data_IF_375670091259
#
_entry.id   IF_375670091259
#
_cell.length_a   1.000
_cell.length_b   1.000
_cell.length_c   1.000
_cell.angle_alpha   90.00
_cell.angle_beta   90.00
_cell.angle_gamma   90.00
#
_symmetry.space_group_name_H-M   'P 1'
#
loop_
_entity.id
_entity.type
_entity.pdbx_description
1 polymer ?
#
# COMPACT_ATOMS: atom_id res chain seq x y z
N UNK A 1 6.68 54.73 45.49
CA UNK A 1 5.55 54.47 44.74
C UNK A 1 5.72 53.37 43.96
N UNK A 2 4.97 52.74 44.80
CA UNK A 2 3.55 52.10 44.08
C UNK A 2 3.80 52.07 42.32
N UNK A 3 3.62 50.35 41.61
CA UNK A 3 2.31 49.46 41.91
C UNK A 3 2.62 48.12 41.64
N UNK A 4 1.86 47.48 42.92
CA UNK A 4 1.55 45.80 42.37
C UNK A 4 0.51 45.75 41.43
N UNK A 5 0.68 44.63 40.56
CA UNK A 5 -0.17 44.57 39.35
C UNK A 5 -0.65 42.69 39.65
N UNK A 6 -1.70 42.88 40.46
CA UNK A 6 -2.63 41.63 40.51
C UNK A 6 -3.44 41.47 39.12
N UNK A 7 -3.58 40.58 38.89
CA UNK A 7 -4.28 38.65 38.75
C UNK A 7 -4.53 38.55 37.03
N UNK A 8 -4.30 37.02 37.24
CA UNK A 8 -5.79 36.41 37.32
C UNK A 8 -5.10 35.30 36.71
N UNK A 9 -5.73 33.89 37.33
CA UNK A 9 -5.24 32.32 37.35
C UNK A 9 -6.09 31.69 36.27
N UNK A 10 -5.12 30.99 35.48
CA UNK A 10 -5.79 30.39 34.41
C UNK A 10 -5.12 28.85 34.65
N UNK A 11 -6.49 28.20 35.36
CA UNK A 11 -6.33 26.56 35.35
C UNK A 11 -7.01 26.08 33.70
N UNK A 12 -5.78 25.53 33.55
CA UNK A 12 -6.56 25.18 32.27
C UNK A 12 -7.12 23.53 32.52
N UNK A 13 -8.58 23.46 32.62
CA UNK A 13 -9.28 22.24 32.49
C UNK A 13 -8.51 21.61 31.52
N UNK A 14 -7.59 20.16 31.85
CA UNK A 14 -7.06 18.87 31.22
C UNK A 14 -8.19 18.22 30.91
N UNK A 15 -8.93 18.33 29.60
CA UNK A 15 -9.96 17.76 29.06
C UNK A 15 -9.36 16.69 29.26
N UNK A 16 -9.71 15.50 29.46
CA UNK A 16 -9.60 13.89 29.58
C UNK A 16 -10.31 13.74 28.41
N UNK A 17 -9.43 13.49 27.25
CA UNK A 17 -9.32 13.27 25.61
C UNK A 17 -9.66 11.84 26.10
N UNK A 18 -10.38 10.70 26.66
CA UNK A 18 -10.46 9.17 26.40
C UNK A 18 -11.23 9.52 24.79
N UNK A 19 -9.50 9.89 23.99
CA UNK A 19 -9.90 9.77 22.28
C UNK A 19 -9.57 8.16 22.51
N UNK A 20 -10.61 7.30 22.53
CA UNK A 20 -10.38 5.98 21.42
C UNK A 20 -9.46 5.84 20.84
N UNK A 21 -8.04 5.05 20.99
CA UNK A 21 -7.24 4.92 20.17
C UNK A 21 -8.04 4.63 18.76
N UNK A 22 -7.97 5.37 17.62
CA UNK A 22 -8.22 5.11 16.66
C UNK A 22 -7.07 5.04 15.77
N UNK A 23 -7.02 3.42 16.22
CA UNK A 23 -5.83 2.70 15.30
C UNK A 23 -5.90 2.98 13.67
N UNK A 24 -5.19 3.32 13.70
CA UNK A 24 -5.04 4.18 12.22
C UNK A 24 -5.15 2.80 11.00
N UNK A 25 -5.93 2.00 11.21
CA UNK A 25 -6.55 0.87 10.08
C UNK A 25 -6.52 1.49 8.82
N UNK A 26 -5.25 0.93 7.98
CA UNK A 26 -5.15 1.89 7.07
C UNK A 26 -4.56 1.34 5.93
N UNK A 27 -5.28 0.95 4.93
CA UNK A 27 -5.16 0.06 3.05
C UNK A 27 -4.38 1.51 2.50
N UNK A 28 -3.28 1.08 2.05
CA UNK A 28 -2.37 1.68 0.98
C UNK A 28 -2.97 0.86 -0.29
N UNK A 29 -2.82 1.73 -0.94
CA UNK A 29 -2.71 1.62 -2.25
C UNK A 29 -1.42 1.71 -2.91
N UNK A 30 -0.82 0.97 -3.71
CA UNK A 30 1.06 0.91 -3.96
C UNK A 30 0.93 0.37 -5.30
N UNK A 31 1.86 1.01 -5.79
CA UNK A 31 1.98 0.42 -7.59
C UNK A 31 3.20 1.15 -8.39
N UNK A 32 3.59 0.25 -9.47
CA UNK A 32 4.48 1.03 -10.40
C UNK A 32 3.54 1.07 -11.70
N UNK A 33 4.15 2.39 -12.40
CA UNK A 33 3.55 2.44 -13.93
C UNK A 33 4.80 2.46 -14.56
N UNK A 34 4.92 1.90 -15.49
CA UNK A 34 6.21 1.24 -16.61
C UNK A 34 5.86 1.24 -18.10
N UNK A 35 6.19 1.90 -18.73
CA UNK A 35 5.85 1.78 -20.34
C UNK A 35 7.46 2.55 -21.01
N UNK A 36 7.76 1.73 -22.47
CA UNK A 36 8.63 2.60 -23.27
C UNK A 36 8.42 2.31 -24.70
N UNK A 37 8.79 3.50 -25.08
CA UNK A 37 8.27 3.60 -26.78
C UNK A 37 9.57 2.90 -27.38
N UNK A 38 9.45 1.36 -28.41
CA UNK A 38 10.15 0.87 -28.72
C UNK A 38 10.22 0.93 -30.46
N UNK A 39 11.27 1.04 -30.91
CA UNK A 39 11.65 1.42 -32.20
C UNK A 39 12.47 0.14 -32.92
N UNK A 40 11.42 -0.75 -33.48
CA UNK A 40 12.31 -1.73 -34.28
C UNK A 40 12.14 -2.16 -35.62
N UNK A 41 13.59 -2.33 -35.79
CA UNK A 41 14.08 -2.32 -37.24
C UNK A 41 14.89 -3.59 -37.99
N UNK A 42 14.23 -3.60 -38.90
CA UNK A 42 14.62 -5.21 -39.61
C UNK A 42 14.99 -5.09 -40.64
N UNK A 43 16.21 -4.12 -41.41
CA UNK A 43 16.70 -4.02 -42.52
C UNK A 43 15.66 -3.61 -43.86
N UNK A 44 14.43 -4.23 -43.89
CA UNK A 44 13.29 -4.00 -44.89
C UNK A 44 12.11 -3.76 -44.14
N UNK A 45 11.71 -3.61 -42.78
CA UNK A 45 10.59 -3.22 -42.51
C UNK A 45 10.66 -2.38 -41.23
N UNK A 46 10.19 -1.45 -40.74
CA UNK A 46 10.66 -0.63 -39.00
C UNK A 46 8.91 -0.44 -38.78
N UNK A 47 9.19 -0.49 -37.38
CA UNK A 47 7.76 -0.30 -36.67
C UNK A 47 7.96 0.21 -35.22
N UNK A 48 7.02 1.32 -35.31
CA UNK A 48 6.99 1.98 -33.74
C UNK A 48 5.79 1.05 -32.84
N UNK A 49 6.24 0.93 -31.32
CA UNK A 49 4.95 0.36 -30.61
C UNK A 49 5.18 0.85 -29.35
N UNK A 50 4.20 1.38 -28.39
CA UNK A 50 3.80 1.55 -27.07
C UNK A 50 3.94 0.36 -25.93
N UNK A 51 4.89 -0.25 -25.43
CA UNK A 51 4.91 -1.38 -24.79
C UNK A 51 4.90 -1.18 -23.40
N UNK A 52 4.31 -2.16 -22.59
CA UNK A 52 4.18 -1.72 -20.93
C UNK A 52 5.70 -2.74 -20.42
N UNK A 53 5.84 -2.44 -19.07
CA UNK A 53 6.87 -2.79 -18.62
C UNK A 53 8.74 -3.39 -19.17
N UNK A 54 9.16 -1.69 -19.49
CA UNK A 54 10.45 -1.99 -20.01
C UNK A 54 11.60 -1.97 -18.51
N UNK A 55 11.46 -2.13 -17.63
CA UNK A 55 12.48 -2.12 -16.74
C UNK A 55 11.82 -3.27 -15.49
N UNK A 56 10.32 -2.94 -14.96
CA UNK A 56 9.34 -3.81 -14.54
C UNK A 56 8.18 -3.98 -14.80
N UNK A 57 7.60 -5.05 -14.65
CA UNK A 57 6.16 -5.23 -15.35
C UNK A 57 5.50 -3.90 -14.28
N UNK A 58 4.47 -3.48 -14.74
CA UNK A 58 3.58 -2.48 -14.81
C UNK A 58 2.34 -3.47 -13.36
N UNK A 59 2.18 -2.54 -12.10
CA UNK A 59 1.63 -3.49 -11.20
C UNK A 59 0.96 -2.38 -10.33
N UNK A 60 -0.39 -2.88 -9.74
CA UNK A 60 -0.86 -2.00 -8.50
C UNK A 60 -1.30 -3.39 -7.54
N UNK A 61 -1.09 -2.38 -6.15
CA UNK A 61 -1.77 -3.72 -5.06
C UNK A 61 -2.17 -2.88 -4.10
N UNK A 62 -3.15 -3.45 -3.04
CA UNK A 62 -3.27 -3.03 -1.66
C UNK A 62 -3.10 -3.46 -0.75
N UNK A 63 -2.21 -3.21 0.01
CA UNK A 63 -1.77 -3.63 1.32
C UNK A 63 -2.39 -3.07 2.95
N UNK A 64 -2.27 -4.03 4.14
CA UNK A 64 -3.26 -3.08 5.16
C UNK A 64 -2.19 -3.88 6.22
N UNK A 65 -2.03 -3.41 7.71
CA UNK A 65 -1.76 -3.69 8.89
C UNK A 65 -2.44 -3.42 9.43
N UNK A 66 -3.43 -3.91 10.46
CA UNK A 66 -4.47 -3.85 11.85
C UNK A 66 -3.60 -3.97 12.65
N UNK A 67 -3.11 -3.24 14.06
CA UNK A 67 -2.93 -3.54 15.09
C UNK A 67 -4.28 -4.16 15.62
N UNK A 68 -4.62 -5.19 16.00
CA UNK A 68 -5.34 -6.08 17.39
C UNK A 68 -5.02 -6.19 18.33
N UNK A 69 -3.95 -5.57 18.91
CA UNK A 69 -3.63 -5.20 20.43
C UNK A 69 -2.80 -6.37 21.29
N UNK A 70 -2.52 -6.24 22.15
CA UNK A 70 -1.60 -7.32 22.88
C UNK A 70 -0.01 -7.91 21.57
N UNK A 71 0.08 -7.23 21.05
CA UNK A 71 1.12 -7.37 19.74
C UNK A 71 0.79 -8.06 18.75
N UNK A 72 -0.53 -8.33 18.64
CA UNK A 72 -1.19 -9.04 17.38
C UNK A 72 -1.03 -8.42 16.42
N UNK A 73 -1.43 -8.58 14.86
CA UNK A 73 -1.61 -7.62 13.65
C UNK A 73 -1.96 -9.04 13.35
N UNK A 74 -3.18 -8.35 12.30
CA UNK A 74 -3.59 -8.61 11.31
C UNK A 74 -3.12 -7.79 9.91
N UNK A 75 -3.00 -8.46 8.48
CA UNK A 75 -2.03 -7.82 7.58
C UNK A 75 -2.60 -8.57 6.33
N UNK A 76 -2.67 -7.66 5.31
CA UNK A 76 -2.96 -8.49 4.11
C UNK A 76 -2.40 -7.72 2.78
N UNK A 77 -1.82 -8.78 1.59
CA UNK A 77 -1.84 -7.68 0.27
C UNK A 77 -2.18 -8.76 -1.05
N UNK A 78 -2.83 -7.14 -1.52
CA UNK A 78 -3.32 -7.98 -2.65
C UNK A 78 -2.55 -7.23 -4.02
N UNK A 79 -1.99 -8.01 -4.92
CA UNK A 79 -0.79 -7.29 -6.33
C UNK A 79 -1.50 -8.25 -7.56
N UNK A 80 -1.33 -6.86 -8.55
CA UNK A 80 -2.04 -6.99 -9.67
C UNK A 80 -1.57 -6.41 -10.78
N UNK A 81 -0.34 -7.33 -11.81
CA UNK A 81 -0.15 -7.11 -12.70
C UNK A 81 -1.06 -6.39 -13.99
N UNK A 82 -0.42 -5.47 -14.92
CA UNK A 82 -1.04 -4.83 -15.78
C UNK A 82 -0.52 -4.19 -17.20
N UNK A 83 -1.02 -4.34 -18.20
CA UNK A 83 -0.08 -3.90 -18.98
C UNK A 83 -0.46 -2.58 -19.69
N UNK A 84 0.14 -1.56 -19.34
CA UNK A 84 -0.26 -0.17 -18.90
C UNK A 84 -0.72 0.34 -20.55
N UNK A 85 -0.27 -0.40 -21.61
CA UNK A 85 -0.65 0.56 -22.82
C UNK A 85 -1.88 -0.07 -23.72
N UNK A 86 -2.38 -1.09 -22.91
CA UNK A 86 -3.88 -1.87 -23.36
C UNK A 86 -4.74 -1.68 -21.91
N UNK A 87 -4.05 -1.73 -20.64
CA UNK A 87 -4.77 -2.36 -19.69
C UNK A 87 -5.36 -3.85 -19.51
N UNK A 88 -4.94 -4.83 -20.20
CA UNK A 88 -5.22 -6.41 -19.99
C UNK A 88 -3.79 -6.67 -18.92
N UNK A 89 -4.49 -7.81 -18.24
CA UNK A 89 -3.40 -8.62 -17.27
C UNK A 89 -2.44 -8.79 -17.75
N UNK A 90 -1.20 -8.49 -17.28
CA UNK A 90 0.04 -8.48 -17.51
C UNK A 90 0.64 -9.79 -17.79
N UNK A 91 -0.22 -10.93 -16.98
CA UNK A 91 -0.17 -12.32 -16.94
C UNK A 91 -0.86 -13.04 -18.18
N UNK A 92 -0.33 -14.11 -18.79
CA UNK A 92 -1.51 -14.63 -19.54
C UNK A 92 -2.54 -15.73 -18.17
N UNK A 93 -3.57 -14.88 -17.59
CA UNK A 93 -4.04 -15.21 -16.26
C UNK A 93 -5.50 -14.90 -16.67
N UNK A 94 -6.95 -15.28 -16.44
CA UNK A 94 -7.98 -14.34 -15.59
C UNK A 94 -8.42 -14.37 -14.83
N UNK A 95 -7.25 -15.10 -13.68
CA UNK A 95 -7.49 -14.57 -12.03
C UNK A 95 -6.69 -13.01 -11.51
N UNK A 96 -7.67 -12.54 -11.05
CA UNK A 96 -7.11 -11.29 -10.40
C UNK A 96 -6.37 -11.51 -9.13
N UNK A 97 -5.01 -10.30 -8.99
CA UNK A 97 -4.10 -10.58 -7.99
C UNK A 97 -3.07 -11.85 -8.01
N UNK A 98 -3.12 -11.76 -9.13
CA UNK A 98 -2.01 -12.89 -9.38
C UNK A 98 -0.18 -13.23 -9.11
N UNK A 99 -0.43 -11.95 -8.66
CA UNK A 99 1.05 -11.72 -7.69
C UNK A 99 1.32 -12.10 -6.46
N UNK A 100 0.14 -11.47 -5.81
CA UNK A 100 -0.12 -11.45 -4.12
C UNK A 100 -1.91 -11.59 -3.94
N UNK A 101 -2.07 -12.36 -3.25
CA UNK A 101 -2.98 -12.62 -2.76
C UNK A 101 -3.46 -13.26 -1.62
N UNK A 102 -3.15 -12.78 -0.16
CA UNK A 102 -2.85 -13.72 1.01
C UNK A 102 -3.29 -12.42 2.10
N UNK A 103 -4.06 -13.15 3.54
CA UNK A 103 -3.91 -12.40 4.15
C UNK A 103 -3.50 -13.25 5.74
N UNK A 104 -3.10 -13.11 6.39
CA UNK A 104 -2.55 -13.46 7.67
C UNK A 104 -2.39 -12.46 9.18
N UNK A 105 -2.14 -13.39 10.19
CA UNK A 105 -2.00 -12.84 11.40
C UNK A 105 -0.44 -12.78 11.48
N UNK A 106 0.08 -11.48 11.96
CA UNK A 106 1.48 -12.07 12.64
C UNK A 106 1.50 -11.08 14.63
N UNK A 107 2.21 -12.29 15.25
CA UNK A 107 2.41 -11.60 16.64
C UNK A 107 4.20 -11.88 17.08
N UNK A 108 4.24 -10.98 18.05
CA UNK A 108 5.62 -10.60 18.15
C UNK A 108 6.81 -12.06 19.08
N UNK A 109 5.45 -12.63 19.32
CA UNK A 109 6.26 -13.86 20.00
C UNK A 109 6.30 -15.18 19.43
N UNK A 110 4.83 -15.12 18.30
CA UNK A 110 4.68 -16.38 17.84
C UNK A 110 4.97 -16.18 16.28
N UNK A 111 5.02 -15.38 16.07
CA UNK A 111 5.37 -15.75 14.74
C UNK A 111 4.28 -15.04 13.66
N UNK A 112 4.17 -15.54 12.08
CA UNK A 112 3.27 -15.18 11.07
C UNK A 112 2.33 -16.44 11.12
N UNK A 113 1.57 -16.36 10.73
CA UNK A 113 0.57 -17.77 9.83
C UNK A 113 -0.31 -16.57 8.28
N UNK A 114 0.13 -17.04 7.57
CA UNK A 114 -0.58 -16.38 6.26
C UNK A 114 -1.99 -17.93 5.49
N UNK A 115 -2.66 -16.72 5.33
CA UNK A 115 -3.27 -17.89 4.05
C UNK A 115 -3.43 -17.20 2.81
N UNK A 116 -3.05 -18.06 1.67
CA UNK A 116 -3.37 -17.51 0.50
C UNK A 116 -2.79 -18.46 -0.80
N UNK A 117 -2.73 -17.88 -1.96
CA UNK A 117 -1.67 -19.33 -2.89
C UNK A 117 -0.53 -19.01 -2.24
N UNK A 118 0.66 -20.30 -2.75
CA UNK A 118 2.09 -19.74 -2.48
C UNK A 118 2.25 -18.78 -3.99
N UNK A 119 3.43 -18.24 -2.85
CA UNK A 119 3.83 -17.27 -3.75
C UNK A 119 4.80 -17.73 -4.71
#
# INVERSE_FOLDING_TARGET
MRSIGQSLGAIPLMLAACGASAAESGVTLYGVADTFVQYLDNGGAHSYSLRSGGSTGSLFGLKGNEDLGGGLSAQFNLENGFNLNNGTGFADTTALFYRQAWVGLSDAKYGSLTLGPPV
#
